data_IF_983686590005
#
_entry.id   IF_983686590005
#
_cell.length_a   1.000
_cell.length_b   1.000
_cell.length_c   1.000
_cell.angle_alpha   90.00
_cell.angle_beta   90.00
_cell.angle_gamma   90.00
#
_symmetry.space_group_name_H-M   'P 1'
#
loop_
_entity.id
_entity.type
_entity.pdbx_description
1 polymer ?
#
# COMPACT_ATOMS: atom_id res chain seq x y z
N UNK A 1 4.82 -7.79 -24.75
CA UNK A 1 3.79 -7.84 -23.22
C UNK A 1 2.96 -6.44 -23.67
N UNK A 2 1.84 -6.88 -23.65
CA UNK A 2 0.96 -5.37 -23.89
C UNK A 2 1.71 -4.24 -22.49
N UNK A 3 1.62 -2.91 -23.53
CA UNK A 3 2.14 -1.87 -22.68
C UNK A 3 1.09 -1.55 -21.05
N UNK A 4 -0.55 -2.17 -21.24
CA UNK A 4 -1.32 -1.91 -20.34
C UNK A 4 -1.21 -3.20 -19.44
N UNK A 5 -0.32 -3.94 -19.54
CA UNK A 5 0.25 -5.16 -18.43
C UNK A 5 1.35 -4.85 -18.14
N UNK A 6 2.18 -3.88 -17.81
CA UNK A 6 3.15 -3.48 -17.46
C UNK A 6 2.92 -3.14 -15.97
N UNK A 7 4.01 -3.04 -15.09
CA UNK A 7 3.66 -3.07 -13.65
C UNK A 7 5.53 -2.52 -13.47
N UNK A 8 5.61 -1.25 -13.20
CA UNK A 8 6.66 -0.48 -13.48
C UNK A 8 7.10 -0.06 -11.65
N UNK A 9 6.28 0.17 -10.99
CA UNK A 9 6.15 -0.32 -9.29
C UNK A 9 7.17 -1.47 -9.32
N UNK A 10 6.28 -2.57 -9.66
CA UNK A 10 6.58 -4.16 -9.16
C UNK A 10 8.31 -4.55 -9.73
N UNK A 11 8.21 -4.05 -11.03
CA UNK A 11 9.55 -4.25 -11.76
C UNK A 11 11.08 -3.43 -11.40
N UNK A 12 10.44 -1.89 -10.46
CA UNK A 12 11.35 -1.52 -9.56
C UNK A 12 11.23 -2.18 -8.24
N UNK A 13 10.60 -2.59 -7.60
CA UNK A 13 10.96 -2.79 -6.34
C UNK A 13 11.62 -4.70 -6.60
N UNK A 14 11.50 -4.84 -7.42
CA UNK A 14 12.27 -6.40 -7.76
C UNK A 14 14.22 -6.52 -8.62
N UNK A 15 13.98 -4.90 -8.70
CA UNK A 15 15.31 -4.67 -9.00
C UNK A 15 16.14 -4.09 -7.64
N UNK A 16 15.45 -4.01 -6.40
CA UNK A 16 15.70 -3.10 -5.02
C UNK A 16 15.86 -1.49 -5.28
N UNK A 17 15.08 -0.98 -6.32
CA UNK A 17 15.13 0.43 -6.23
C UNK A 17 14.31 0.87 -5.33
N UNK A 18 14.84 2.03 -4.65
CA UNK A 18 13.94 2.68 -3.45
C UNK A 18 12.56 3.61 -4.48
N UNK A 19 11.34 3.52 -3.81
CA UNK A 19 10.21 4.08 -4.30
C UNK A 19 9.89 5.01 -3.17
N UNK A 20 9.40 6.26 -3.78
CA UNK A 20 8.59 6.95 -2.19
C UNK A 20 7.39 7.66 -2.69
N UNK A 21 6.43 7.30 -1.57
CA UNK A 21 4.92 7.17 -1.73
C UNK A 21 4.19 8.31 -1.14
N UNK A 22 2.83 8.73 -1.17
CA UNK A 22 2.27 9.30 -0.60
C UNK A 22 0.61 8.38 -0.34
N UNK A 23 -0.15 8.43 0.92
CA UNK A 23 -1.22 8.06 1.53
C UNK A 23 -2.36 8.68 0.99
N UNK A 24 -3.26 8.59 -0.06
CA UNK A 24 -4.08 9.33 -0.03
C UNK A 24 -5.64 8.42 0.90
N UNK A 25 -5.74 9.21 1.52
CA UNK A 25 -7.23 9.62 2.43
C UNK A 25 -8.45 10.61 1.94
N UNK A 26 -8.29 11.72 1.48
CA UNK A 26 -9.05 12.48 0.92
C UNK A 26 -10.16 12.12 0.08
N UNK A 27 -10.37 10.77 -0.44
CA UNK A 27 -11.25 9.94 -1.23
C UNK A 27 -11.95 10.81 -2.52
N UNK A 28 -11.37 11.71 -2.63
CA UNK A 28 -11.83 13.02 -4.29
C UNK A 28 -10.69 12.30 -5.55
N UNK A 29 -11.32 11.84 -6.48
CA UNK A 29 -10.55 12.03 -7.72
C UNK A 29 -9.79 13.05 -7.93
N UNK A 30 -10.10 14.52 -7.43
CA UNK A 30 -9.19 16.04 -8.03
C UNK A 30 -8.14 15.74 -6.83
N UNK A 31 -8.22 15.20 -5.70
CA UNK A 31 -6.60 15.37 -4.72
C UNK A 31 -6.02 14.41 -4.97
N UNK A 32 -6.51 13.09 -5.37
CA UNK A 32 -6.07 11.77 -5.74
C UNK A 32 -4.64 13.07 -7.40
N UNK A 33 -5.47 13.97 -8.07
CA UNK A 33 -4.68 14.16 -9.56
C UNK A 33 -3.52 15.02 -8.82
N UNK A 34 -4.01 15.72 -7.52
CA UNK A 34 -2.90 17.11 -7.71
C UNK A 34 -2.08 16.11 -6.86
N UNK A 35 -1.74 15.07 -6.27
CA UNK A 35 -0.94 14.45 -5.65
C UNK A 35 0.11 13.35 -6.66
N UNK A 36 -1.02 12.57 -8.06
CA UNK A 36 -0.18 12.43 -8.73
C UNK A 36 1.07 13.61 -10.09
N UNK A 37 0.70 14.67 -9.75
CA UNK A 37 1.60 15.67 -9.91
C UNK A 37 2.51 16.04 -9.13
N UNK A 38 2.84 15.56 -8.39
CA UNK A 38 3.31 15.77 -7.07
C UNK A 38 5.40 15.12 -7.11
N UNK A 39 4.86 14.21 -8.57
CA UNK A 39 6.16 13.39 -8.68
C UNK A 39 6.33 12.08 -7.37
N UNK A 40 5.07 11.82 -6.76
CA UNK A 40 5.69 10.65 -6.08
C UNK A 40 5.82 9.12 -6.58
N UNK A 41 6.89 8.59 -6.61
CA UNK A 41 6.77 7.04 -6.89
C UNK A 41 5.41 6.10 -7.36
N UNK A 42 4.63 6.24 -6.17
CA UNK A 42 3.59 5.57 -6.00
C UNK A 42 2.77 6.30 -5.28
N UNK A 43 1.04 6.15 -4.93
CA UNK A 43 0.20 6.60 -4.18
C UNK A 43 -0.51 5.38 -3.80
N UNK A 44 -1.13 5.59 -2.29
CA UNK A 44 -1.76 4.47 -2.08
C UNK A 44 -3.23 5.31 -1.73
N UNK A 45 -4.02 4.69 -2.14
CA UNK A 45 -5.60 4.87 -2.29
C UNK A 45 -5.66 3.62 -1.25
N UNK A 46 -6.52 4.85 -0.42
CA UNK A 46 -7.08 3.46 0.79
C UNK A 46 -8.23 3.90 1.24
N UNK A 47 -8.50 1.73 1.24
CA UNK A 47 -9.99 1.57 1.18
C UNK A 47 -10.53 1.62 3.05
N UNK A 48 -9.43 1.23 3.65
CA UNK A 48 -9.13 0.68 4.87
C UNK A 48 -10.32 1.78 6.00
N UNK A 49 -8.96 2.46 6.27
CA UNK A 49 -8.75 3.51 6.90
C UNK A 49 -9.75 5.27 6.34
N UNK A 50 -9.56 5.46 4.92
CA UNK A 50 -10.71 6.28 4.46
C UNK A 50 -12.13 5.86 4.25
N UNK A 51 -13.02 6.99 3.74
CA UNK A 51 -14.14 6.58 3.51
C UNK A 51 -14.72 6.18 1.90
N UNK A 52 -13.97 5.11 1.49
CA UNK A 52 -13.42 5.25 0.31
C UNK A 52 -14.56 3.76 0.10
N UNK A 53 -15.48 4.19 -1.06
CA UNK A 53 -16.58 3.46 -1.60
C UNK A 53 -15.54 2.65 -2.77
N UNK A 54 -16.16 1.84 -3.67
CA UNK A 54 -15.19 0.72 -4.86
C UNK A 54 -15.21 2.16 -5.94
N UNK A 55 -15.87 2.65 -5.87
CA UNK A 55 -16.81 3.68 -6.93
C UNK A 55 -15.34 4.80 -6.81
N UNK A 56 -15.71 5.31 -5.34
CA UNK A 56 -14.42 6.27 -5.32
C UNK A 56 -12.65 6.01 -5.54
N UNK A 57 -12.42 4.74 -5.26
CA UNK A 57 -11.05 3.77 -5.61
C UNK A 57 -11.20 3.91 -7.47
N UNK A 58 -12.19 3.35 -7.81
CA UNK A 58 -12.20 3.77 -9.49
C UNK A 58 -11.65 5.28 -9.88
N UNK A 59 -12.51 5.86 -9.83
CA UNK A 59 -12.56 7.27 -9.77
C UNK A 59 -10.89 7.87 -9.43
N UNK A 60 -10.16 7.77 -8.57
CA UNK A 60 -8.97 7.29 -8.34
C UNK A 60 -8.61 7.42 -9.16
N UNK A 61 -8.56 5.91 -9.29
CA UNK A 61 -7.37 5.05 -10.27
C UNK A 61 -7.57 5.49 -11.80
N UNK A 62 -8.75 6.23 -12.24
CA UNK A 62 -8.77 6.81 -13.34
C UNK A 62 -7.80 7.93 -13.48
N UNK A 63 -7.90 9.27 -12.59
CA UNK A 63 -7.60 10.48 -12.18
C UNK A 63 -5.58 10.06 -12.33
N UNK A 64 -5.08 9.06 -11.48
CA UNK A 64 -3.83 9.05 -11.31
C UNK A 64 -3.38 8.52 -12.42
N UNK A 65 -4.10 7.83 -13.43
CA UNK A 65 -3.42 6.94 -14.92
C UNK A 65 -2.99 7.60 -15.65
N UNK A 66 -2.98 8.96 -16.04
CA UNK A 66 -2.44 9.91 -17.00
C UNK A 66 -0.86 10.21 -16.61
N UNK A 67 -0.62 10.09 -15.22
CA UNK A 67 0.66 10.39 -14.87
C UNK A 67 1.73 9.48 -14.05
N UNK A 68 2.64 9.59 -14.01
CA UNK A 68 3.97 8.45 -13.67
C UNK A 68 3.75 7.66 -12.47
N UNK A 69 2.89 8.57 -11.15
CA UNK A 69 3.23 7.74 -10.26
C UNK A 69 2.09 6.63 -10.42
N UNK A 70 2.61 5.66 -9.36
CA UNK A 70 1.56 4.40 -9.65
C UNK A 70 0.84 4.20 -8.76
N UNK A 71 -0.24 3.66 -8.63
CA UNK A 71 -1.75 3.76 -7.89
C UNK A 71 -1.33 2.39 -7.17
N UNK A 72 -1.20 2.11 -5.73
CA UNK A 72 -1.99 1.26 -5.12
C UNK A 72 -2.96 1.04 -3.90
N UNK A 73 -3.49 -0.12 -4.13
CA UNK A 73 -5.14 -0.33 -3.88
C UNK A 73 -4.45 -0.59 -1.95
N UNK A 74 -5.17 0.03 -1.07
CA UNK A 74 -5.45 -1.37 0.05
C UNK A 74 -7.27 -1.18 -0.01
N UNK A 75 -7.59 -2.38 -0.12
CA UNK A 75 -9.02 -2.93 -0.09
C UNK A 75 -9.36 -3.06 1.67
N UNK A 76 -10.37 -3.29 2.11
CA UNK A 76 -10.93 -2.95 3.53
C UNK A 76 -10.42 -4.05 4.40
N UNK A 77 -10.21 -5.46 3.44
CA UNK A 77 -10.00 -6.52 4.02
C UNK A 77 -9.40 -7.50 2.63
N UNK A 78 -8.59 -8.57 3.06
CA UNK A 78 -8.07 -9.38 1.70
C UNK A 78 -9.01 -10.23 1.89
N UNK A 79 -10.22 -10.34 1.77
CA UNK A 79 -11.67 -11.27 1.45
C UNK A 79 -11.76 -11.25 -0.29
N UNK A 80 -11.87 -12.66 -0.78
CA UNK A 80 -11.97 -13.07 -2.17
C UNK A 80 -12.88 -12.08 -2.99
N UNK A 81 -14.06 -11.89 -2.39
CA UNK A 81 -15.09 -10.68 -3.38
C UNK A 81 -14.56 -8.92 -3.49
N UNK A 82 -14.00 -8.80 -2.59
CA UNK A 82 -12.84 -7.44 -2.55
C UNK A 82 -12.00 -7.44 -3.28
N UNK A 83 -11.04 -8.22 -3.08
CA UNK A 83 -9.70 -8.62 -4.11
C UNK A 83 -10.69 -8.46 -5.69
N UNK A 84 -11.35 -9.13 -5.86
CA UNK A 84 -11.97 -9.22 -7.01
C UNK A 84 -12.62 -8.12 -8.09
N UNK A 85 -13.42 -7.57 -6.59
CA UNK A 85 -13.69 -6.26 -7.44
C UNK A 85 -12.41 -5.05 -7.61
N UNK A 86 -11.68 -4.85 -6.56
CA UNK A 86 -10.57 -3.79 -6.74
C UNK A 86 -9.57 -4.25 -7.79
N UNK A 87 -9.63 -5.70 -8.48
CA UNK A 87 -8.61 -5.77 -9.32
C UNK A 87 -9.07 -5.84 -10.54
N UNK A 88 -11.08 -5.89 -10.57
CA UNK A 88 -11.82 -5.60 -11.84
C UNK A 88 -11.69 -4.57 -12.17
N UNK A 89 -12.25 -3.14 -11.39
CA UNK A 89 -11.71 -1.89 -11.78
C UNK A 89 -10.27 -1.67 -11.88
N UNK A 90 -9.77 -2.15 -11.93
CA UNK A 90 -7.77 -2.17 -12.85
C UNK A 90 -6.82 -1.81 -11.82
N UNK A 91 -6.88 -1.84 -10.66
CA UNK A 91 -5.62 -2.23 -9.78
C UNK A 91 -4.82 -3.11 -10.49
N UNK A 92 -3.79 -2.89 -10.48
CA UNK A 92 -2.54 -4.11 -10.55
C UNK A 92 -1.33 -3.92 -9.03
N UNK A 93 -1.62 -3.23 -8.83
CA UNK A 93 -0.77 -3.13 -7.28
C UNK A 93 -1.90 -3.42 -6.24
N UNK A 94 -1.88 -4.23 -5.10
CA UNK A 94 -2.65 -3.99 -3.46
C UNK A 94 -2.06 -4.35 -2.51
N UNK A 95 -2.36 -3.19 -1.60
CA UNK A 95 -1.66 -3.77 -0.87
C UNK A 95 -2.76 -4.82 0.27
N UNK A 96 -2.56 -5.63 1.24
CA UNK A 96 -3.40 -6.42 1.80
C UNK A 96 -3.51 -6.27 3.37
N UNK A 97 -4.42 -5.38 4.18
CA UNK A 97 -3.81 -5.16 5.89
C UNK A 97 -4.47 -6.80 6.22
N UNK A 98 -3.72 -6.99 7.58
CA UNK A 98 -3.69 -7.44 8.53
C UNK A 98 -3.56 -9.17 7.96
N UNK A 99 -2.88 -9.53 7.68
CA UNK A 99 -2.19 -10.42 7.09
C UNK A 99 -1.33 -11.50 8.34
N UNK A 100 -2.21 -12.17 9.37
CA UNK A 100 -1.66 -12.92 10.51
C UNK A 100 -0.67 -14.29 10.15
N UNK A 101 -1.38 -14.80 9.05
CA UNK A 101 -0.51 -16.41 9.09
C UNK A 101 0.01 -16.44 7.12
N UNK A 102 0.97 -17.30 6.94
CA UNK A 102 0.73 -18.06 5.72
C UNK A 102 -0.11 -18.32 4.81
N UNK A 103 -1.12 -19.17 5.69
CA UNK A 103 -2.09 -19.79 4.90
C UNK A 103 -3.51 -18.36 5.02
N UNK A 104 -3.59 -17.56 5.25
CA UNK A 104 -4.12 -16.07 4.82
C UNK A 104 -3.05 -15.52 3.15
N UNK A 105 -1.53 -15.05 3.86
CA UNK A 105 -1.57 -14.92 2.29
C UNK A 105 -1.53 -15.91 1.41
N UNK A 106 -1.63 -17.12 1.35
CA UNK A 106 -1.76 -18.11 0.20
C UNK A 106 -3.24 -17.82 0.06
N UNK A 107 -4.13 -17.76 0.44
CA UNK A 107 -5.65 -17.28 0.05
C UNK A 107 -5.78 -15.49 -0.50
N UNK A 108 -5.26 -15.17 0.06
CA UNK A 108 -4.81 -13.50 -0.92
C UNK A 108 -4.15 -13.86 -1.87
N UNK A 109 -3.21 -14.35 -2.70
CA UNK A 109 -2.48 -14.88 -3.38
C UNK A 109 -3.85 -15.59 -4.11
N UNK A 110 -4.46 -16.92 -4.01
CA UNK A 110 -4.94 -17.66 -4.68
C UNK A 110 -6.26 -16.56 -5.00
N UNK A 111 -7.04 -15.44 -4.20
CA UNK A 111 -7.95 -14.54 -4.76
C UNK A 111 -7.20 -13.78 -6.36
N UNK A 112 -6.23 -13.44 -6.07
CA UNK A 112 -5.78 -12.57 -7.22
C UNK A 112 -5.15 -13.01 -8.65
N UNK A 113 -5.57 -14.65 -7.88
CA UNK A 113 -4.93 -15.39 -9.55
C UNK A 113 -6.53 -16.15 -10.75
N UNK A 114 -6.72 -15.98 -11.59
CA UNK A 114 -7.93 -17.22 -12.26
C UNK A 114 -7.30 -18.16 -12.12
N UNK A 115 -8.33 -19.17 -12.10
CA UNK A 115 -8.48 -20.97 -12.45
C UNK A 115 -7.50 -21.06 -13.95
N UNK A 116 -6.74 -22.29 -13.32
CA UNK A 116 -6.45 -22.63 -12.25
C UNK A 116 -5.15 -22.56 -11.62
N UNK A 117 -4.87 -21.68 -11.63
CA UNK A 117 -3.85 -21.00 -10.77
C UNK A 117 -4.17 -20.53 -9.04
N UNK A 118 -5.32 -19.76 -9.34
CA UNK A 118 -6.54 -19.18 -8.28
C UNK A 118 -7.63 -19.07 -8.36
N UNK A 119 -8.07 -18.72 -7.42
CA UNK A 119 -9.92 -18.71 -7.46
C UNK A 119 -10.56 -17.20 -7.85
N UNK A 120 -10.26 -16.16 -8.35
CA UNK A 120 -10.24 -15.18 -8.99
C UNK A 120 -11.42 -15.58 -10.00
N UNK A 121 -12.67 -15.01 -9.82
CA UNK A 121 -13.91 -15.03 -10.55
C UNK A 121 -13.84 -14.07 -12.08
N UNK A 122 -14.10 -15.00 -13.01
CA UNK A 122 -14.13 -14.28 -14.35
C UNK A 122 -14.94 -13.92 -14.72
N UNK A 123 -14.70 -12.56 -14.84
CA UNK A 123 -15.34 -11.52 -15.49
C UNK A 123 -14.56 -10.67 -16.40
N UNK A 124 -13.55 -10.72 -17.24
CA UNK A 124 -12.21 -10.44 -17.51
C UNK A 124 -12.98 -9.50 -19.05
N UNK A 125 -13.82 -9.97 -19.51
CA UNK A 125 -14.73 -9.41 -20.82
C UNK A 125 -15.41 -7.92 -20.36
N UNK A 126 -16.05 -8.21 -19.36
CA UNK A 126 -16.28 -6.71 -18.66
C UNK A 126 -16.18 -5.52 -17.91
N UNK A 127 -14.62 -5.85 -17.65
CA UNK A 127 -13.97 -5.38 -16.78
C UNK A 127 -13.65 -4.48 -17.09
N UNK A 128 -13.11 -3.27 -16.44
CA UNK A 128 -12.06 -2.01 -16.57
C UNK A 128 -10.42 -2.87 -16.98
N UNK A 129 -10.37 -3.65 -16.33
CA UNK A 129 -8.77 -4.13 -16.02
C UNK A 129 -8.42 -4.98 -17.29
N UNK A 130 -9.75 -5.67 -18.07
CA UNK A 130 -9.07 -6.47 -19.22
C UNK A 130 -9.53 -5.21 -20.83
N UNK A 131 -9.88 -3.85 -20.02
CA UNK A 131 -10.28 -2.77 -21.08
C UNK A 131 -11.53 -3.32 -21.82
N UNK A 132 -12.53 -3.97 -21.13
CA UNK A 132 -14.06 -4.81 -22.25
C UNK A 132 -13.31 -5.56 -22.73
N UNK A 133 -12.46 -6.73 -22.38
CA UNK A 133 -12.39 -7.45 -23.38
C UNK A 133 -11.30 -7.40 -24.56
N UNK A 134 -10.82 -5.64 -24.62
CA UNK A 134 -10.45 -5.16 -25.60
C UNK A 134 -8.28 -5.61 -25.54
N UNK A 135 -8.24 -6.15 -24.37
CA UNK A 135 -6.61 -6.97 -23.83
C UNK A 135 -7.01 -8.51 -24.52
N UNK A 136 -6.86 -8.80 -25.59
CA UNK A 136 -6.60 -10.18 -26.14
C UNK A 136 -5.20 -10.97 -24.88
N UNK A 137 -5.93 -12.53 -24.61
CA UNK A 137 -5.32 -13.44 -23.66
C UNK A 137 -5.29 -12.60 -22.76
N UNK A 138 -5.77 -11.82 -22.17
CA UNK A 138 -5.77 -11.02 -20.35
C UNK A 138 -5.20 -12.14 -19.29
N UNK A 139 -6.70 -13.25 -19.30
CA UNK A 139 -5.98 -14.01 -18.16
C UNK A 139 -4.79 -14.75 -18.31
N UNK A 140 -4.49 -15.02 -19.20
CA UNK A 140 -2.74 -15.58 -19.38
C UNK A 140 -1.73 -14.65 -19.10
N UNK A 141 -2.14 -13.50 -19.14
CA UNK A 141 -0.80 -12.19 -19.19
C UNK A 141 -1.18 -11.53 -17.62
N UNK A 142 -2.11 -11.49 -16.96
CA UNK A 142 -2.10 -10.75 -16.07
C UNK A 142 -1.73 -10.81 -14.21
N UNK A 143 -1.58 -12.49 -14.27
CA UNK A 143 -0.71 -12.53 -13.42
C UNK A 143 0.53 -12.17 -12.80
N UNK A 144 2.06 -11.30 -14.09
CA UNK A 144 2.88 -11.61 -14.07
C UNK A 144 3.05 -9.70 -13.57
N UNK A 145 1.94 -9.01 -13.99
CA UNK A 145 1.91 -7.34 -13.87
C UNK A 145 1.65 -7.10 -12.56
N UNK A 146 0.44 -8.00 -11.79
CA UNK A 146 -0.19 -8.48 -10.58
C UNK A 146 1.18 -8.03 -9.32
N UNK A 147 1.28 -6.67 -8.45
CA UNK A 147 1.91 -6.61 -7.67
C UNK A 147 1.41 -6.86 -6.34
N UNK A 148 1.38 -7.79 -5.68
CA UNK A 148 0.94 -8.19 -3.90
C UNK A 148 1.60 -7.48 -3.20
N UNK A 149 1.24 -6.90 -2.05
CA UNK A 149 1.35 -6.42 -0.79
C UNK A 149 0.73 -6.73 0.15
N UNK A 150 1.54 -7.14 1.02
CA UNK A 150 0.82 -8.11 2.42
C UNK A 150 1.28 -6.94 3.87
N UNK A 151 0.05 -6.56 4.31
CA UNK A 151 0.94 -5.96 5.85
C UNK A 151 0.66 -7.12 7.07
N UNK A 152 2.10 -6.60 7.69
CA UNK A 152 2.33 -7.54 8.99
C UNK A 152 2.28 -6.08 10.11
N UNK A 153 1.07 -6.57 10.81
CA UNK A 153 1.18 -5.35 11.89
C UNK A 153 0.20 -5.92 13.41
N UNK A 154 0.81 -6.96 13.31
CA UNK A 154 0.25 -7.77 14.68
C UNK A 154 1.40 -8.54 15.17
N UNK A 155 1.27 -8.82 16.50
CA UNK A 155 2.48 -9.69 17.28
C UNK A 155 2.59 -10.89 16.46
N UNK A 156 0.93 -11.36 15.91
CA UNK A 156 0.88 -12.86 15.45
C UNK A 156 1.77 -12.90 14.27
N UNK A 157 1.29 -11.88 13.22
CA UNK A 157 1.53 -11.78 12.16
C UNK A 157 3.56 -11.47 12.07
N UNK A 158 4.16 -11.18 13.05
CA UNK A 158 5.72 -11.05 13.40
C UNK A 158 6.17 -12.34 13.96
N UNK A 159 5.30 -12.97 14.79
CA UNK A 159 5.84 -14.43 14.97
C UNK A 159 5.55 -15.44 13.69
N UNK A 160 4.84 -15.40 12.95
CA UNK A 160 4.59 -16.23 11.60
C UNK A 160 5.35 -15.29 10.28
N UNK A 161 6.09 -14.25 10.72
CA UNK A 161 6.80 -13.41 9.14
C UNK A 161 7.51 -14.38 8.49
N UNK A 162 8.37 -15.49 8.89
CA UNK A 162 9.15 -16.58 8.12
C UNK A 162 8.28 -16.86 7.24
N UNK A 163 7.41 -17.36 7.42
CA UNK A 163 6.62 -18.71 7.21
C UNK A 163 5.67 -17.63 5.43
N UNK A 164 5.43 -16.73 5.87
CA UNK A 164 4.67 -15.66 5.59
C UNK A 164 5.39 -15.40 4.15
N UNK A 165 6.92 -14.84 4.63
CA UNK A 165 7.55 -14.64 3.37
C UNK A 165 8.43 -15.87 2.37
N UNK A 166 7.40 -16.80 2.72
CA UNK A 166 8.28 -18.12 1.91
C UNK A 166 7.00 -18.32 1.24
N UNK A 167 5.85 -17.59 1.04
CA UNK A 167 4.53 -17.82 0.38
C UNK A 167 5.14 -17.23 -0.78
N UNK A 168 4.98 -18.01 -2.11
CA UNK A 168 5.41 -17.63 -3.61
C UNK A 168 4.14 -16.65 -3.93
N UNK A 169 4.37 -15.53 -4.76
CA UNK A 169 3.04 -14.57 -5.03
C UNK A 169 2.61 -13.38 -4.23
N UNK A 170 3.72 -13.46 -2.87
CA UNK A 170 3.80 -12.27 -2.28
C UNK A 170 5.29 -11.89 -3.12
N UNK A 171 4.89 -10.13 -3.43
CA UNK A 171 6.18 -9.41 -3.90
C UNK A 171 6.69 -8.71 -2.83
N UNK A 172 6.00 -8.04 -2.09
CA UNK A 172 6.57 -7.67 -0.36
C UNK A 172 5.92 -7.40 0.57
N UNK A 173 6.36 -7.22 1.72
CA UNK A 173 5.87 -7.39 3.01
C UNK A 173 5.74 -5.63 3.55
N UNK A 174 4.61 -4.30 3.72
CA UNK A 174 4.58 -3.68 4.72
C UNK A 174 4.42 -3.27 6.17
N UNK A 175 5.34 -3.14 6.60
CA UNK A 175 5.01 -2.90 8.54
C UNK A 175 4.20 -1.71 8.70
N UNK A 176 3.01 -1.94 9.22
CA UNK A 176 1.59 -1.25 9.93
C UNK A 176 2.00 -0.95 11.25
N UNK A 177 3.18 0.50 11.81
CA UNK A 177 3.64 0.76 12.97
C UNK A 177 2.32 1.13 13.85
N UNK A 178 1.05 1.50 13.71
CA UNK A 178 0.11 2.02 14.88
C UNK A 178 -0.35 0.81 14.88
N UNK A 179 -1.24 -0.02 14.22
CA UNK A 179 -1.56 -1.55 14.58
C UNK A 179 -0.49 -2.37 15.52
N UNK A 180 1.10 -2.62 14.91
CA UNK A 180 2.11 -2.92 15.26
C UNK A 180 2.54 -2.52 16.85
N UNK A 181 2.75 -1.41 17.24
CA UNK A 181 2.99 -0.73 18.45
C UNK A 181 1.58 -1.20 19.07
N UNK A 182 0.48 -1.23 18.79
CA UNK A 182 -0.71 -1.27 19.59
C UNK A 182 -0.95 -3.13 19.94
N UNK A 183 -0.72 -3.74 19.04
CA UNK A 183 -0.50 -5.21 19.59
C UNK A 183 0.80 -5.71 20.46
N UNK A 184 1.81 -4.42 20.50
CA UNK A 184 3.01 -4.91 21.44
C UNK A 184 2.86 -4.23 22.18
N UNK A 185 1.87 -3.72 22.83
CA UNK A 185 1.30 -3.50 24.10
C UNK A 185 1.86 -1.49 24.30
N UNK A 186 2.10 -1.23 23.39
CA UNK A 186 2.24 0.41 22.79
C UNK A 186 1.73 1.25 21.92
N UNK A 187 0.12 1.07 22.66
CA UNK A 187 -0.51 1.94 22.02
C UNK A 187 -0.49 3.19 21.92
N UNK A 188 -0.35 4.19 20.57
CA UNK A 188 0.15 5.52 20.15
C UNK A 188 1.51 5.83 20.46
N UNK A 189 2.35 4.75 20.40
CA UNK A 189 3.77 5.05 20.65
C UNK A 189 4.75 4.27 19.79
N UNK A 190 4.30 4.23 18.59
CA UNK A 190 5.31 3.36 17.65
C UNK A 190 6.73 3.64 17.37
N UNK A 191 7.10 4.98 18.37
CA UNK A 191 8.70 5.45 18.51
C UNK A 191 9.52 4.76 19.69
N UNK A 192 8.74 3.79 20.83
CA UNK A 192 9.26 3.26 21.56
C UNK A 192 10.48 2.54 21.17
N UNK A 193 11.42 2.39 21.69
CA UNK A 193 12.92 2.10 21.28
C UNK A 193 12.65 0.14 21.08
N UNK A 194 11.72 -0.26 21.76
CA UNK A 194 11.29 -1.88 21.61
C UNK A 194 10.53 -1.76 19.98
N UNK A 195 9.39 -1.19 20.02
CA UNK A 195 8.76 -1.07 18.49
C UNK A 195 10.07 -0.82 17.21
N UNK A 196 10.64 0.07 17.56
CA UNK A 196 11.74 0.48 16.31
C UNK A 196 12.64 -0.45 16.26
N UNK A 197 13.05 -1.53 17.73
CA UNK A 197 14.18 -2.43 17.39
C UNK A 197 13.58 -3.78 16.41
N UNK A 198 11.90 -3.67 16.74
CA UNK A 198 11.12 -4.97 15.82
C UNK A 198 11.15 -4.54 14.60
N UNK A 199 10.60 -3.24 14.45
CA UNK A 199 10.75 -2.80 13.21
C UNK A 199 12.04 -2.93 12.20
N UNK A 200 12.74 -2.37 12.43
CA UNK A 200 14.44 -2.00 11.91
C UNK A 200 14.25 -3.99 11.37
N UNK A 201 14.73 -4.98 12.58
CA UNK A 201 14.87 -6.29 12.54
C UNK A 201 13.55 -7.13 11.85
N UNK A 202 12.37 -6.44 11.35
CA UNK A 202 12.02 -6.78 10.32
C UNK A 202 11.80 -6.56 9.21
N UNK A 203 12.23 -5.37 8.59
CA UNK A 203 12.73 -4.73 7.54
C UNK A 203 13.75 -5.52 6.84
N UNK A 204 14.80 -5.90 7.72
CA UNK A 204 16.26 -6.47 7.07
C UNK A 204 15.73 -8.57 7.12
N UNK A 205 14.54 -8.77 7.70
CA UNK A 205 14.65 -9.78 7.92
C UNK A 205 13.68 -10.15 6.07
N UNK A 206 13.03 -9.21 5.93
CA UNK A 206 11.82 -9.62 4.46
C UNK A 206 12.66 -9.07 3.55
N UNK A 207 13.50 -7.81 3.64
CA UNK A 207 15.04 -7.44 2.79
C UNK A 207 15.76 -9.12 2.78
N UNK A 208 16.29 -9.71 3.43
CA UNK A 208 16.80 -10.79 3.10
C UNK A 208 15.93 -12.01 2.77
N UNK A 209 15.17 -11.84 2.49
CA UNK A 209 14.09 -12.98 1.90
C UNK A 209 14.05 -12.60 0.90
N UNK A 210 14.75 -11.71 0.08
CA UNK A 210 14.67 -11.26 -1.12
C UNK A 210 13.02 -10.29 -1.66
N UNK A 211 12.25 -10.20 -0.54
CA UNK A 211 10.67 -9.46 -0.59
C UNK A 211 11.02 -7.76 -0.74
N UNK A 212 10.22 -7.00 -1.31
CA UNK A 212 10.26 -5.91 -0.69
C UNK A 212 10.17 -5.60 0.74
N UNK A 213 10.75 -4.39 0.80
CA UNK A 213 10.14 -3.45 2.46
C UNK A 213 9.37 -2.51 2.51
N UNK A 214 8.17 -2.26 3.10
CA UNK A 214 7.53 -1.33 3.12
C UNK A 214 7.32 -0.80 3.95
N UNK A 215 6.68 0.68 4.32
CA UNK A 215 6.60 1.26 5.65
C UNK A 215 6.00 2.66 5.13
N UNK A 216 5.07 3.51 6.09
CA UNK A 216 4.34 4.29 7.06
C UNK A 216 5.30 5.50 7.43
N UNK A 217 6.25 6.48 7.20
CA UNK A 217 6.33 7.27 7.98
C UNK A 217 6.47 8.60 7.73
N UNK A 218 5.50 9.38 8.45
CA UNK A 218 5.14 10.80 8.52
C UNK A 218 6.34 11.67 9.28
N UNK A 219 7.30 11.72 9.88
CA UNK A 219 8.14 11.69 10.67
C UNK A 219 9.63 11.95 9.67
N UNK A 220 9.95 12.55 8.89
CA UNK A 220 10.98 12.60 7.78
C UNK A 220 12.42 12.09 8.74
N UNK A 221 12.39 11.83 9.62
CA UNK A 221 13.58 10.96 10.48
C UNK A 221 13.64 9.55 10.82
N UNK A 222 12.23 9.65 10.61
CA UNK A 222 11.83 8.18 10.13
C UNK A 222 11.89 7.50 9.60
N UNK A 223 11.30 8.10 8.26
CA UNK A 223 11.51 8.07 6.60
C UNK A 223 12.77 7.32 6.38
N UNK A 224 14.14 8.77 6.86
CA UNK A 224 15.00 8.17 6.29
C UNK A 224 15.69 7.03 6.94
N UNK A 225 15.29 6.87 8.53
CA UNK A 225 15.91 5.41 9.33
C UNK A 225 15.20 4.56 8.57
N UNK A 226 13.83 4.36 8.44
CA UNK A 226 13.61 3.36 7.46
C UNK A 226 14.16 2.51 6.30
N UNK A 227 14.36 3.99 5.39
CA UNK A 227 15.45 3.65 3.86
C UNK A 227 16.62 2.80 4.94
N UNK A 228 17.67 3.82 5.06
CA UNK A 228 18.85 3.21 5.95
C UNK A 228 19.21 1.68 6.42
N UNK A 229 17.81 1.08 6.58
CA UNK A 229 17.50 -0.30 6.98
C UNK A 229 17.17 -1.17 6.28
N UNK A 230 16.42 -0.43 4.76
CA UNK A 230 16.74 -1.42 3.89
C UNK A 230 15.19 -1.26 2.96
N UNK A 231 13.97 -0.17 3.99
CA UNK A 231 12.89 -0.49 3.11
C UNK A 231 12.91 0.21 2.01
N UNK A 232 12.20 0.00 0.50
CA UNK A 232 12.40 0.60 -0.67
C UNK A 232 10.98 0.67 -1.39
N UNK A 233 10.27 0.77 -0.51
CA UNK A 233 9.16 1.47 -0.50
C UNK A 233 8.24 2.20 0.64
N UNK A 234 8.42 3.70 0.75
CA UNK A 234 8.37 3.96 1.58
C UNK A 234 7.26 5.18 1.85
N UNK A 235 6.24 5.18 2.46
CA UNK A 235 5.12 6.30 2.32
C UNK A 235 5.71 7.24 2.96
N UNK A 236 5.93 8.88 2.77
CA UNK A 236 6.04 9.58 3.69
C UNK A 236 5.48 10.85 3.97
N UNK A 237 4.31 10.75 4.00
CA UNK A 237 3.15 11.65 4.83
C UNK A 237 1.92 11.08 4.29
N UNK A 238 0.77 11.61 4.45
CA UNK A 238 -0.71 11.13 4.30
C UNK A 238 -1.47 12.79 3.86
N UNK A 239 -2.19 12.60 2.57
CA UNK A 239 -2.78 13.98 2.18
C UNK A 239 -3.52 14.79 3.28
N UNK A 240 -4.24 13.92 3.73
CA UNK A 240 -5.28 15.00 4.81
C UNK A 240 -4.39 15.26 5.85
N UNK A 241 -3.91 14.66 6.20
CA UNK A 241 -2.69 15.49 7.37
C UNK A 241 -1.73 16.61 6.34
N UNK A 242 -1.04 16.48 5.29
CA UNK A 242 -0.51 17.87 5.25
C UNK A 242 -1.36 18.59 4.49
N UNK A 243 -2.61 18.70 4.05
CA UNK A 243 -3.47 19.70 4.01
C UNK A 243 -3.74 20.60 5.02
N UNK A 244 -4.42 19.37 6.21
CA UNK A 244 -4.61 19.84 7.62
C UNK A 244 -3.70 20.87 8.34
N UNK A 245 -2.36 20.21 8.33
CA UNK A 245 -0.98 21.05 8.81
C UNK A 245 -1.08 22.34 7.97
N UNK A 246 -0.86 22.57 6.36
CA UNK A 246 -0.94 23.60 5.76
C UNK A 246 -1.86 24.88 6.21
N UNK A 247 -3.57 24.04 5.87
CA UNK A 247 -3.87 25.21 6.81
C UNK A 247 -3.62 25.53 8.08
N UNK A 248 -3.41 24.70 8.76
CA UNK A 248 -2.73 25.34 9.96
C UNK A 248 -1.91 26.39 10.42
N UNK A 249 -1.24 25.74 9.85
CA UNK A 249 0.42 26.95 9.22
C UNK A 249 -0.18 28.30 8.80
N UNK A 250 -1.00 28.48 7.97
CA UNK A 250 -1.47 29.32 6.97
C UNK A 250 -2.51 30.27 7.75
N UNK A 251 -3.20 29.84 8.62
CA UNK A 251 -4.02 30.68 9.51
C UNK A 251 -3.04 30.99 10.66
N UNK A 252 -1.88 30.53 11.65
CA UNK A 252 -1.06 30.80 12.45
C UNK A 252 -0.44 32.08 11.73
N UNK A 253 -0.04 32.90 10.58
CA UNK A 253 0.39 33.75 9.77
C UNK A 253 -0.45 34.88 10.40
N UNK A 254 -1.58 34.70 10.74
CA UNK A 254 -2.75 35.34 10.80
C UNK A 254 -3.43 35.82 12.12
N UNK A 255 -3.31 34.98 13.01
CA UNK A 255 -4.26 34.75 14.21
C UNK A 255 -2.96 34.26 15.46
N UNK A 256 -2.45 34.97 16.15
CA UNK A 256 -1.77 34.70 17.21
C UNK A 256 -2.28 33.69 18.12
N UNK A 257 -2.11 33.06 18.38
CA UNK A 257 -2.72 32.29 19.97
C UNK A 257 -4.15 31.33 19.74
N UNK A 258 -3.89 29.83 20.13
CA UNK A 258 -4.60 28.99 20.20
C UNK A 258 -4.99 27.77 19.50
N UNK A 259 -3.85 27.18 18.58
CA UNK A 259 -3.63 26.11 18.05
C UNK A 259 -2.38 26.17 18.27
N UNK A 260 -2.01 24.97 19.63
CA UNK A 260 -0.96 24.27 20.08
C UNK A 260 -0.43 23.19 19.04
N UNK A 261 0.63 22.73 18.52
CA UNK A 261 1.02 21.73 17.76
C UNK A 261 -0.01 20.33 18.19
N UNK A 262 -0.66 20.31 16.70
CA UNK A 262 -1.75 18.22 17.19
C UNK A 262 -0.23 17.91 17.80
N UNK A 263 -1.24 17.26 18.63
CA UNK A 263 -0.35 15.33 18.86
C UNK A 263 -0.51 14.64 17.90
N UNK A 264 1.05 14.82 17.11
CA UNK A 264 1.02 14.16 16.04
C UNK A 264 0.78 12.67 16.05
N UNK A 265 -0.25 11.52 15.99
CA UNK A 265 -0.21 10.02 15.65
C UNK A 265 0.34 9.12 15.74
N UNK A 266 0.43 8.25 15.87
CA UNK A 266 2.15 7.34 15.78
C UNK A 266 2.23 6.82 14.71
N UNK A 267 2.42 7.48 13.70
CA UNK A 267 2.40 7.47 12.52
C UNK A 267 4.08 6.98 11.73
#
# INVERSE_FOLDING_TARGET
MNALLTNPFKERLRKGEVQIGLWLSSTTAYMAEIAATSGYDWLLIDGEHAPNTIQDLYHQLQAVAPYASHPVIRPVEGSKPLIKQVLDIGAQTLLIPMVDTADQARQVVSATRYPPYGERGVGASVARAARWGRIENYMAQVNDSLCLLVQVESKTALDNLGEILDVEGIDGVFIGPADLSASLGYPDNAGHPEVQRIIETSIRRIRAAGKAAGFLAVAPDMAQQCLAWGANFVAVGVDTMLYSDALDQRLAMFKSGKNGPRVKGSY
#
